data_IF_795344235416
#
_entry.id   IF_795344235416
#
_cell.length_a   1.000
_cell.length_b   1.000
_cell.length_c   1.000
_cell.angle_alpha   90.00
_cell.angle_beta   90.00
_cell.angle_gamma   90.00
#
_symmetry.space_group_name_H-M   'P 1'
#
loop_
_entity.id
_entity.type
_entity.pdbx_description
1 polymer ?
#
# COMPACT_ATOMS: atom_id res chain seq x y z
N UNK A 1 29.86 35.07 -29.67
CA UNK A 1 28.47 34.62 -29.41
C UNK A 1 29.20 33.58 -28.47
N UNK A 2 28.95 33.54 -27.17
CA UNK A 2 29.61 32.46 -26.42
C UNK A 2 28.43 31.35 -26.37
N UNK A 3 29.28 30.20 -26.29
CA UNK A 3 28.89 29.12 -26.16
C UNK A 3 28.67 28.70 -24.41
N UNK A 4 26.87 28.55 -24.24
CA UNK A 4 26.55 28.11 -22.90
C UNK A 4 26.72 26.96 -22.84
N UNK A 5 28.01 25.90 -22.22
CA UNK A 5 27.61 24.85 -21.97
C UNK A 5 27.11 24.30 -20.71
N UNK A 6 26.01 23.67 -20.87
CA UNK A 6 25.36 23.45 -19.65
C UNK A 6 25.49 21.76 -19.11
N UNK A 7 26.51 22.08 -18.29
CA UNK A 7 26.51 21.15 -17.64
C UNK A 7 25.59 20.26 -16.60
N UNK A 8 24.56 19.32 -17.42
CA UNK A 8 23.80 18.67 -16.58
C UNK A 8 24.12 17.85 -15.73
N UNK A 9 24.87 17.53 -14.69
CA UNK A 9 25.30 17.06 -13.92
C UNK A 9 24.18 16.60 -12.72
N UNK A 10 23.43 15.64 -12.30
CA UNK A 10 22.64 14.98 -11.65
C UNK A 10 22.17 13.91 -11.58
N UNK A 11 22.92 12.63 -11.58
CA UNK A 11 22.25 11.47 -10.94
C UNK A 11 22.93 11.36 -9.56
N UNK A 12 22.23 12.02 -8.59
CA UNK A 12 22.52 11.53 -7.29
C UNK A 12 22.03 10.00 -6.83
N UNK A 13 22.93 9.18 -7.09
CA UNK A 13 22.66 7.70 -6.42
C UNK A 13 22.67 7.99 -4.86
N UNK A 14 21.48 7.99 -4.47
CA UNK A 14 21.54 7.34 -3.36
C UNK A 14 21.63 6.49 -3.12
N UNK A 15 22.94 5.88 -2.45
CA UNK A 15 22.51 4.45 -1.85
C UNK A 15 21.80 4.61 -0.44
N UNK A 16 20.64 3.58 -0.75
CA UNK A 16 20.18 3.62 0.63
C UNK A 16 20.61 2.22 1.49
N UNK A 17 20.77 3.03 1.99
CA UNK A 17 21.55 1.49 3.14
C UNK A 17 20.37 0.81 3.75
N UNK A 18 20.04 -0.20 3.60
CA UNK A 18 19.02 -0.89 4.08
C UNK A 18 19.66 -1.35 5.25
N UNK A 19 19.42 -0.53 6.55
CA UNK A 19 19.44 -1.41 7.25
C UNK A 19 18.32 -2.93 7.13
N UNK A 20 18.83 -4.08 8.49
CA UNK A 20 18.64 -5.34 8.50
C UNK A 20 17.10 -5.32 8.73
N UNK A 21 16.90 -5.94 7.28
CA UNK A 21 15.37 -6.42 6.71
C UNK A 21 14.83 -7.47 7.76
N UNK A 22 13.80 -6.77 8.40
CA UNK A 22 12.73 -7.74 9.43
C UNK A 22 11.36 -8.80 8.04
N UNK A 23 11.20 -9.77 8.34
CA UNK A 23 10.19 -10.39 7.45
C UNK A 23 9.08 -10.60 8.78
N UNK A 24 8.08 -10.11 8.16
CA UNK A 24 6.97 -10.39 9.39
C UNK A 24 6.37 -11.78 8.61
N UNK A 25 6.63 -12.96 9.65
CA UNK A 25 6.51 -14.22 9.13
C UNK A 25 4.61 -14.47 9.42
N UNK A 26 3.93 -15.42 8.70
CA UNK A 26 2.71 -15.97 8.86
C UNK A 26 1.52 -14.84 8.55
N UNK A 27 1.97 -13.79 7.84
CA UNK A 27 1.38 -12.86 7.32
C UNK A 27 0.07 -13.48 6.28
N UNK A 28 -1.03 -14.22 6.03
CA UNK A 28 -1.89 -14.73 5.40
C UNK A 28 -2.00 -14.37 3.37
N UNK A 29 -1.49 -14.93 2.87
CA UNK A 29 -1.44 -14.32 1.05
C UNK A 29 -2.68 -15.08 0.77
N UNK A 30 -3.22 -13.75 0.12
CA UNK A 30 -4.57 -14.06 -0.97
C UNK A 30 -3.91 -13.40 -1.98
N UNK A 31 -4.27 -14.08 -3.27
CA UNK A 31 -4.03 -13.83 -4.34
C UNK A 31 -5.32 -12.59 -4.57
N UNK A 32 -4.75 -11.47 -5.89
CA UNK A 32 -4.85 -10.51 -6.15
C UNK A 32 -5.73 -10.77 -7.50
N UNK A 33 -7.15 -10.33 -7.33
CA UNK A 33 -7.87 -10.18 -8.51
C UNK A 33 -8.10 -8.78 -8.92
N UNK A 34 -8.64 -8.44 -10.11
CA UNK A 34 -8.36 -7.29 -10.66
C UNK A 34 -8.84 -5.89 -10.03
N UNK A 35 -8.19 -4.72 -9.61
CA UNK A 35 -8.79 -3.96 -9.08
C UNK A 35 -8.74 -4.06 -7.45
N UNK A 36 -8.07 -5.36 -6.60
CA UNK A 36 -8.51 -5.80 -5.68
C UNK A 36 -6.86 -5.63 -4.53
N UNK A 37 -5.49 -4.82 -5.39
CA UNK A 37 -4.24 -5.13 -4.39
C UNK A 37 -4.69 -4.26 -3.08
N UNK A 38 -4.93 -3.25 -3.05
CA UNK A 38 -5.82 -2.59 -1.54
C UNK A 38 -6.19 -2.97 -0.92
N UNK A 39 -7.42 -4.00 -1.19
CA UNK A 39 -8.14 -4.83 -0.38
C UNK A 39 -7.77 -6.75 0.31
N UNK A 40 -6.43 -6.73 -0.53
CA UNK A 40 -5.91 -7.97 -0.64
C UNK A 40 -4.87 -7.73 0.27
N UNK A 41 -4.27 -6.50 0.20
CA UNK A 41 -3.37 -6.23 1.53
C UNK A 41 -4.00 -5.76 2.67
N UNK A 42 -5.10 -5.27 2.82
CA UNK A 42 -5.79 -4.93 3.78
C UNK A 42 -5.78 -6.20 4.83
N UNK A 43 -6.79 -7.03 3.85
CA UNK A 43 -7.11 -8.44 4.29
C UNK A 43 -6.24 -9.28 4.94
N UNK A 44 -4.76 -9.21 4.29
CA UNK A 44 -3.33 -9.51 5.34
C UNK A 44 -3.00 -9.45 6.10
N UNK A 45 -2.93 -7.85 6.39
CA UNK A 45 -2.58 -7.11 7.84
C UNK A 45 -3.63 -7.41 9.16
N UNK A 46 -5.28 -7.64 8.43
CA UNK A 46 -5.78 -8.05 9.15
C UNK A 46 -5.95 -8.91 9.83
N UNK A 47 -5.89 -9.98 8.68
CA UNK A 47 -6.17 -11.72 9.33
C UNK A 47 -4.50 -11.82 10.33
N UNK A 48 -3.51 -11.42 9.64
CA UNK A 48 -2.26 -11.79 10.39
C UNK A 48 -2.46 -11.20 12.38
N UNK A 49 -3.36 -10.02 12.45
CA UNK A 49 -3.95 -9.67 13.68
C UNK A 49 -5.25 -10.60 14.12
N UNK A 50 -5.88 -11.59 13.41
CA UNK A 50 -6.48 -12.48 13.88
C UNK A 50 -8.13 -11.89 13.59
N UNK A 51 -8.37 -10.80 12.58
CA UNK A 51 -9.38 -10.56 12.08
C UNK A 51 -10.74 -11.34 11.51
N UNK A 52 -10.10 -12.34 10.60
CA UNK A 52 -10.99 -13.26 9.79
C UNK A 52 -11.85 -12.59 8.51
N UNK A 53 -10.94 -12.22 7.66
CA UNK A 53 -12.19 -10.97 6.79
C UNK A 53 -11.02 -11.50 5.47
N UNK A 54 -12.45 -11.33 4.47
CA UNK A 54 -11.82 -11.80 2.83
C UNK A 54 -11.33 -10.28 1.85
N UNK A 55 -10.69 -10.60 1.35
CA UNK A 55 -10.59 -9.58 0.33
C UNK A 55 -11.66 -8.84 -0.43
N UNK A 56 -12.64 -9.80 -0.57
CA UNK A 56 -13.86 -9.40 -1.23
C UNK A 56 -14.79 -8.41 -0.45
N UNK A 57 -15.15 -8.75 0.50
CA UNK A 57 -15.87 -8.54 1.71
C UNK A 57 -15.12 -6.87 2.19
N UNK A 58 -13.99 -6.90 2.36
CA UNK A 58 -13.11 -5.04 1.86
C UNK A 58 -13.76 -4.43 0.59
N UNK A 59 -13.76 -5.20 -0.48
CA UNK A 59 -13.50 -4.57 -1.88
C UNK A 59 -15.17 -4.23 -2.10
N UNK A 60 -16.65 -4.82 -1.58
CA UNK A 60 -17.20 -4.71 -2.05
C UNK A 60 -17.58 -3.32 -1.02
N UNK A 61 -17.12 -2.77 0.41
CA UNK A 61 -17.23 -2.03 1.36
C UNK A 61 -16.20 -0.67 0.77
N UNK A 62 -15.24 -0.35 -0.30
CA UNK A 62 -14.13 0.76 -0.26
C UNK A 62 -13.72 0.82 -1.91
N UNK A 63 -14.52 0.04 -2.81
CA UNK A 63 -13.97 0.21 -4.32
C UNK A 63 -15.00 1.05 -4.72
N UNK A 64 -13.80 2.39 -5.14
CA UNK A 64 -14.33 3.31 -5.98
C UNK A 64 -13.99 2.99 -7.42
N UNK A 65 -15.39 3.27 -8.28
CA UNK A 65 -15.42 2.95 -10.08
C UNK A 65 -14.68 4.38 -10.82
N UNK A 66 -14.80 5.20 -9.64
CA UNK A 66 -14.16 6.07 -10.49
C UNK A 66 -12.54 6.43 -10.84
N UNK A 67 -12.28 5.84 -9.12
CA UNK A 67 -10.69 5.45 -9.23
C UNK A 67 -10.19 4.02 -10.24
N UNK A 68 -11.27 3.32 -10.46
CA UNK A 68 -11.19 1.92 -10.72
C UNK A 68 -10.43 1.17 -9.98
N UNK A 69 -10.87 0.92 -8.57
CA UNK A 69 -9.52 0.51 -7.76
C UNK A 69 -10.44 1.24 -5.62
N UNK A 70 -9.47 0.91 -4.63
CA UNK A 70 -9.32 1.39 -3.60
C UNK A 70 -8.46 2.41 -3.24
N UNK A 71 -8.68 3.58 -3.02
CA UNK A 71 -8.30 5.05 -2.26
C UNK A 71 -8.21 4.69 -0.82
N UNK A 72 -6.47 5.26 -0.64
CA UNK A 72 -5.86 4.95 0.41
C UNK A 72 -6.61 5.37 1.72
N UNK A 73 -7.58 6.71 1.55
CA UNK A 73 -8.41 7.24 2.33
C UNK A 73 -9.40 5.95 2.97
N UNK A 74 -9.62 5.57 1.81
CA UNK A 74 -10.80 4.32 2.33
C UNK A 74 -10.40 3.23 3.16
N UNK A 75 -8.87 2.92 2.40
CA UNK A 75 -8.39 2.04 3.43
C UNK A 75 -8.10 2.34 4.91
N UNK A 76 -7.46 3.62 5.03
CA UNK A 76 -7.53 4.13 6.53
C UNK A 76 -8.80 4.25 7.65
N UNK A 77 -9.93 4.42 6.88
CA UNK A 77 -11.24 4.68 7.01
C UNK A 77 -11.74 3.12 7.21
N UNK A 78 -11.81 2.22 6.11
CA UNK A 78 -12.11 0.75 6.76
C UNK A 78 -11.20 -0.04 8.02
N UNK A 79 -9.64 0.26 8.26
CA UNK A 79 -8.99 -0.33 9.18
C UNK A 79 -9.83 0.69 10.48
N UNK A 80 -9.97 1.60 10.87
CA UNK A 80 -10.11 2.28 11.72
C UNK A 80 -11.38 1.89 11.89
N UNK A 81 -12.39 1.85 11.40
CA UNK A 81 -14.15 0.82 11.46
C UNK A 81 -14.10 -0.19 12.30
N UNK A 82 -12.74 -1.32 11.66
CA UNK A 82 -12.27 -2.39 11.78
C UNK A 82 -11.79 -2.74 13.29
N UNK A 83 -11.38 -1.20 13.63
CA UNK A 83 -11.26 -1.55 15.69
C UNK A 83 -9.30 -0.83 15.50
N UNK A 84 -8.88 -1.04 13.76
CA UNK A 84 -7.34 -0.76 13.94
C UNK A 84 -6.74 0.75 14.42
N UNK A 85 -6.05 0.94 14.85
CA UNK A 85 -5.35 2.45 14.75
C UNK A 85 -4.66 2.49 13.61
N UNK A 86 -5.27 2.92 12.15
CA UNK A 86 -4.97 3.54 11.10
C UNK A 86 -3.89 4.82 11.33
N UNK A 87 -3.16 5.22 10.44
CA UNK A 87 -2.52 6.57 10.33
C UNK A 87 -2.60 7.60 8.96
N UNK A 88 -2.84 8.03 8.35
CA UNK A 88 -2.53 9.00 6.85
C UNK A 88 -1.52 9.92 7.13
N UNK A 89 -0.41 9.87 6.60
CA UNK A 89 1.03 11.04 6.21
C UNK A 89 0.18 12.12 5.63
#
# INVERSE_FOLDING_TARGET
MPFILFFLSSCSTVSVQIEKTIRINKVPFYPQEDYQCGPASLAGVMNYWGVDIKPEDIAKEIYSSSARGTLDIDMFIYANKKGFHAQQY
#
